data_IF_973121753472
#
_entry.id   IF_973121753472
#
_cell.length_a   1.000
_cell.length_b   1.000
_cell.length_c   1.000
_cell.angle_alpha   90.00
_cell.angle_beta   90.00
_cell.angle_gamma   90.00
#
_symmetry.space_group_name_H-M   'P 1'
#
loop_
_entity.id
_entity.type
_entity.pdbx_description
1 polymer ?
#
# COMPACT_ATOMS: atom_id res chain seq x y z
N UNK A 1 3.34 -16.39 48.27
CA UNK A 1 2.45 -17.16 47.66
C UNK A 1 1.57 -16.62 47.04
N UNK A 2 1.25 -16.60 45.77
CA UNK A 2 0.14 -16.56 44.53
C UNK A 2 -0.36 -15.12 44.62
N UNK A 3 0.55 -14.44 43.53
CA UNK A 3 0.21 -13.36 42.80
C UNK A 3 -0.30 -14.30 41.13
N UNK A 4 -1.69 -14.02 40.92
CA UNK A 4 -1.73 -14.72 39.30
C UNK A 4 -1.86 -13.63 38.16
N UNK A 5 -0.82 -14.17 37.31
CA UNK A 5 -0.46 -13.43 36.14
C UNK A 5 -1.68 -13.79 35.22
N UNK A 6 -2.51 -12.21 35.14
CA UNK A 6 -3.64 -12.25 33.94
C UNK A 6 -2.87 -10.61 33.13
N UNK A 7 -2.52 -10.90 31.90
CA UNK A 7 -2.93 -9.68 30.62
C UNK A 7 -2.33 -10.14 28.97
N UNK A 8 -3.01 -10.85 28.29
CA UNK A 8 -2.84 -10.36 27.20
C UNK A 8 -1.51 -10.92 26.44
N UNK A 9 -1.44 -12.41 25.92
CA UNK A 9 -0.55 -12.98 25.24
C UNK A 9 -1.88 -12.82 23.70
N UNK A 10 -1.59 -11.66 23.22
CA UNK A 10 -2.44 -10.84 22.23
C UNK A 10 -2.71 -12.39 20.75
N UNK A 11 -3.72 -12.29 20.51
CA UNK A 11 -3.78 -13.16 19.51
C UNK A 11 -3.14 -12.17 18.40
N UNK A 12 -2.29 -13.71 17.98
CA UNK A 12 -1.41 -12.99 16.82
C UNK A 12 -2.04 -12.74 15.26
N UNK A 13 -2.71 -11.62 15.44
CA UNK A 13 -3.58 -11.70 13.79
C UNK A 13 -2.77 -12.07 12.74
N UNK A 14 -3.38 -12.92 12.08
CA UNK A 14 -2.84 -13.07 10.97
C UNK A 14 -2.42 -12.36 10.25
N UNK A 15 -0.83 -12.75 9.43
CA UNK A 15 -0.71 -11.88 7.83
C UNK A 15 -1.61 -11.59 6.95
N UNK A 16 -2.31 -10.82 6.72
CA UNK A 16 -3.06 -10.88 5.56
C UNK A 16 -2.26 -10.82 4.07
N UNK A 17 -1.04 -10.17 3.88
CA UNK A 17 -0.32 -10.25 3.11
C UNK A 17 0.02 -11.40 2.59
N UNK A 18 0.50 -11.78 1.56
CA UNK A 18 0.87 -13.30 1.31
C UNK A 18 2.87 -13.19 1.34
N UNK A 19 3.17 -14.13 2.57
CA UNK A 19 4.52 -13.93 2.66
C UNK A 19 5.70 -14.48 1.82
N UNK A 20 4.91 -15.43 0.83
CA UNK A 20 5.59 -15.58 -0.36
C UNK A 20 6.17 -14.49 -1.44
N UNK A 21 4.71 -13.60 -1.70
CA UNK A 21 4.93 -12.22 -2.36
C UNK A 21 5.92 -11.48 -2.15
N UNK A 22 5.88 -10.99 -0.51
CA UNK A 22 6.85 -10.12 -0.03
C UNK A 22 8.47 -11.12 -0.41
N UNK A 23 8.44 -11.97 -0.03
CA UNK A 23 9.59 -12.76 -0.38
C UNK A 23 10.11 -12.65 -1.41
N UNK A 24 9.29 -13.29 -2.38
CA UNK A 24 9.78 -12.88 -3.93
C UNK A 24 9.98 -11.31 -4.68
N UNK A 25 9.40 -10.47 -3.90
CA UNK A 25 9.79 -8.87 -3.91
C UNK A 25 11.14 -8.71 -3.02
N UNK A 26 11.61 -8.82 -2.27
CA UNK A 26 12.61 -8.93 -1.21
C UNK A 26 13.43 -9.70 -2.22
N UNK A 27 14.01 -10.67 -3.00
CA UNK A 27 14.69 -11.13 -3.63
C UNK A 27 14.79 -10.91 -5.26
N UNK A 28 13.76 -9.55 -5.56
CA UNK A 28 14.19 -9.44 -6.56
C UNK A 28 15.90 -8.02 -6.84
N UNK A 29 15.99 -8.09 -5.66
CA UNK A 29 16.84 -6.82 -5.61
C UNK A 29 18.39 -8.22 -6.00
N UNK A 30 19.06 -7.82 -6.60
CA UNK A 30 20.44 -8.95 -6.90
C UNK A 30 21.35 -9.05 -5.42
N UNK A 31 21.10 -8.48 -4.78
CA UNK A 31 22.03 -8.44 -3.08
C UNK A 31 21.39 -9.22 -2.71
N UNK A 32 20.56 -10.04 -2.50
CA UNK A 32 19.25 -10.45 -1.63
C UNK A 32 19.70 -11.59 -2.11
N UNK A 33 20.44 -12.91 -1.21
CA UNK A 33 20.76 -14.18 -1.56
C UNK A 33 19.56 -15.35 -0.06
N UNK A 34 19.29 -14.73 0.80
CA UNK A 34 18.57 -15.35 1.71
C UNK A 34 18.31 -14.29 2.96
N UNK A 35 16.75 -14.33 3.22
CA UNK A 35 16.11 -14.20 3.99
C UNK A 35 15.95 -14.77 5.51
N UNK A 36 16.51 -14.02 6.67
CA UNK A 36 15.53 -15.01 7.73
C UNK A 36 13.98 -14.66 7.74
N UNK A 37 13.51 -15.82 8.27
CA UNK A 37 12.11 -15.58 8.47
C UNK A 37 11.65 -14.57 9.21
N UNK A 38 12.02 -14.52 10.58
CA UNK A 38 11.78 -13.13 11.25
C UNK A 38 12.11 -12.44 10.80
N UNK A 39 13.20 -11.61 10.08
CA UNK A 39 12.45 -10.56 9.13
C UNK A 39 11.75 -10.52 7.89
N UNK A 40 11.40 -11.69 7.49
CA UNK A 40 10.25 -11.52 6.48
C UNK A 40 9.03 -11.31 6.78
N UNK A 41 8.34 -11.93 8.30
CA UNK A 41 7.35 -11.90 8.66
C UNK A 41 7.27 -10.25 9.32
N UNK A 42 8.52 -9.57 10.05
CA UNK A 42 8.21 -7.96 10.40
C UNK A 42 8.59 -7.05 8.93
N UNK A 43 9.26 -7.38 7.83
CA UNK A 43 8.95 -6.61 6.46
C UNK A 43 7.65 -7.01 6.15
N UNK A 44 7.00 -8.07 6.02
CA UNK A 44 5.69 -8.63 5.66
C UNK A 44 4.49 -7.48 6.68
N UNK A 45 4.30 -7.86 7.63
CA UNK A 45 3.97 -6.91 8.52
C UNK A 45 4.07 -5.02 8.90
N UNK A 46 5.31 -4.71 8.35
CA UNK A 46 5.46 -3.53 8.34
C UNK A 46 4.82 -2.82 6.91
N UNK A 47 4.87 -3.98 5.88
CA UNK A 47 3.91 -3.67 4.37
C UNK A 47 2.65 -2.86 4.63
N UNK A 48 1.63 -4.69 5.57
CA UNK A 48 0.48 -3.75 5.84
C UNK A 48 0.29 -2.55 6.40
N UNK A 49 1.48 -2.08 7.43
CA UNK A 49 1.42 -0.90 8.03
C UNK A 49 1.25 0.41 7.31
N UNK A 50 2.39 0.20 6.47
CA UNK A 50 2.42 1.24 5.70
C UNK A 50 1.62 1.30 4.50
N UNK A 51 0.68 0.48 3.64
CA UNK A 51 -0.45 0.23 3.27
C UNK A 51 -1.50 1.85 3.73
N UNK A 52 -1.63 0.74 4.90
CA UNK A 52 -2.87 1.70 5.79
C UNK A 52 -2.32 2.95 6.14
N UNK A 53 -1.11 3.07 6.87
CA UNK A 53 -0.77 4.81 7.02
C UNK A 53 -0.55 5.63 5.30
N UNK A 54 -0.19 5.23 4.43
CA UNK A 54 -0.23 6.24 3.01
C UNK A 54 -1.38 5.89 3.02
N UNK A 55 -2.53 5.05 2.96
CA UNK A 55 -3.56 6.02 2.72
C UNK A 55 -4.53 6.61 3.33
N UNK A 56 -4.01 6.57 4.88
CA UNK A 56 -4.89 7.69 5.66
C UNK A 56 -4.28 8.74 5.61
N UNK A 57 -2.84 8.80 5.52
CA UNK A 57 -2.25 10.50 5.34
C UNK A 57 -2.87 10.77 4.41
N UNK A 58 -3.20 9.42 2.95
CA UNK A 58 -3.60 10.81 1.55
C UNK A 58 -4.79 11.04 1.67
N UNK A 59 -6.19 10.32 2.66
CA UNK A 59 -7.21 10.66 2.84
C UNK A 59 -7.47 11.71 3.72
N UNK A 60 -6.44 12.20 4.45
CA UNK A 60 -6.14 13.11 5.53
C UNK A 60 -5.63 14.64 4.90
N UNK A 61 -4.65 14.33 4.05
CA UNK A 61 -3.97 15.45 3.43
C UNK A 61 -4.88 15.62 1.76
N UNK A 62 -5.30 14.93 1.07
CA UNK A 62 -6.37 15.27 0.45
C UNK A 62 -7.80 15.95 0.62
N UNK A 63 -8.55 15.50 -0.20
CA UNK A 63 -9.99 15.98 0.18
C UNK A 63 -10.78 14.87 0.76
N UNK A 64 -10.00 14.06 0.80
CA UNK A 64 -11.01 12.66 1.33
C UNK A 64 -11.77 13.12 2.59
N UNK A 65 -11.46 13.45 3.22
CA UNK A 65 -12.17 14.40 4.50
C UNK A 65 -13.67 14.74 4.09
N UNK A 66 -14.06 15.14 3.16
CA UNK A 66 -15.22 16.09 2.32
C UNK A 66 -15.88 15.48 1.20
N UNK A 67 -15.18 14.92 0.84
CA UNK A 67 -15.90 13.64 -0.14
C UNK A 67 -16.11 12.44 0.04
N UNK A 68 -15.30 11.48 1.18
CA UNK A 68 -15.58 10.50 1.75
C UNK A 68 -14.60 9.33 0.79
N UNK A 69 -14.21 10.25 -0.23
CA UNK A 69 -13.67 9.58 -1.37
C UNK A 69 -12.15 9.45 -1.18
N UNK A 70 -11.20 8.75 -1.58
CA UNK A 70 -9.84 8.60 -1.41
C UNK A 70 -10.24 8.20 -3.33
N UNK A 71 -8.47 9.37 -4.36
CA UNK A 71 -8.56 9.62 -5.51
C UNK A 71 -6.69 9.22 -5.84
N UNK A 72 -6.76 9.01 -6.78
CA UNK A 72 -5.36 8.67 -7.22
C UNK A 72 -4.52 10.01 -6.89
N UNK A 73 -4.82 11.19 -7.17
CA UNK A 73 -4.31 12.52 -7.20
C UNK A 73 -3.90 12.57 -5.69
N UNK A 74 -5.16 12.14 -4.92
CA UNK A 74 -4.91 12.22 -3.42
C UNK A 74 -3.40 11.68 -2.62
N UNK A 75 -3.14 10.06 -3.36
CA UNK A 75 -1.93 9.40 -2.88
C UNK A 75 -0.95 10.03 -3.52
N UNK A 76 -1.02 10.60 -4.90
CA UNK A 76 0.39 11.19 -5.85
C UNK A 76 0.61 12.55 -4.98
N UNK A 77 -0.27 13.70 -4.96
CA UNK A 77 0.33 14.64 -3.89
C UNK A 77 0.59 14.34 -2.51
N UNK A 78 0.84 13.18 -1.64
CA UNK A 78 1.15 13.18 -0.75
C UNK A 78 2.06 12.39 -0.46
N UNK A 79 2.50 11.34 -1.68
CA UNK A 79 3.71 10.94 -2.05
C UNK A 79 4.68 12.62 -2.27
N UNK A 80 4.31 12.96 -2.62
CA UNK A 80 5.37 14.77 -3.51
C UNK A 80 5.55 15.29 -2.62
N UNK A 81 4.39 15.37 -0.98
CA UNK A 81 4.27 16.56 -0.46
C UNK A 81 4.96 16.21 0.91
N UNK A 82 4.79 14.71 1.57
CA UNK A 82 5.69 14.22 2.26
C UNK A 82 6.66 13.23 2.41
N UNK A 83 7.54 14.13 3.06
CA UNK A 83 9.13 13.59 3.04
C UNK A 83 9.37 11.81 3.38
N UNK A 84 8.94 11.64 4.20
CA UNK A 84 8.47 9.88 4.33
C UNK A 84 8.03 9.09 2.99
N UNK A 85 7.89 9.50 2.02
CA UNK A 85 7.14 9.01 0.75
C UNK A 85 8.04 9.67 -0.14
N UNK A 86 8.71 10.31 0.03
CA UNK A 86 9.91 10.93 -1.34
C UNK A 86 10.00 9.57 -2.20
N UNK A 87 10.30 8.69 -1.26
CA UNK A 87 11.13 7.25 -2.32
C UNK A 87 9.86 6.81 -3.70
N UNK A 88 8.23 7.31 -3.14
CA UNK A 88 7.53 6.52 -4.42
C UNK A 88 7.08 7.56 -5.44
N UNK A 89 8.21 9.05 -5.77
CA UNK A 89 7.73 10.76 -6.29
C UNK A 89 8.67 9.93 -7.47
N UNK A 90 9.53 9.13 -7.62
CA UNK A 90 10.18 8.68 -9.16
C UNK A 90 9.91 7.42 -10.30
N UNK A 91 8.56 6.79 -9.21
CA UNK A 91 8.13 5.90 -10.06
C UNK A 91 7.32 6.75 -10.53
N UNK A 92 7.37 6.26 -12.29
CA UNK A 92 6.39 6.72 -13.37
C UNK A 92 4.41 6.51 -12.96
N UNK A 93 4.65 5.16 -12.22
CA UNK A 93 2.93 5.15 -11.63
C UNK A 93 2.30 5.77 -10.79
N UNK A 94 2.89 6.62 -9.95
CA UNK A 94 2.27 7.31 -9.17
C UNK A 94 1.93 9.22 -9.52
N UNK A 95 2.60 9.48 -10.75
CA UNK A 95 2.20 10.61 -11.80
C UNK A 95 1.05 10.48 -12.31
N UNK A 96 0.24 11.07 -12.04
CA UNK A 96 -1.02 11.76 -12.65
C UNK A 96 -1.36 10.90 -13.99
N UNK A 97 -2.58 10.29 -14.46
CA UNK A 97 -2.01 9.73 -15.69
C UNK A 97 -2.58 10.78 -16.72
N UNK A 98 -1.96 11.16 -18.00
CA UNK A 98 -1.87 11.27 -18.69
C UNK A 98 -2.50 10.93 -19.56
N UNK A 99 -3.91 10.58 -19.29
CA UNK A 99 -5.03 9.80 -19.91
C UNK A 99 -5.07 8.73 -20.78
N UNK A 100 -5.57 7.42 -20.76
CA UNK A 100 -5.75 7.11 -21.89
C UNK A 100 -7.27 6.42 -21.25
N UNK A 101 -7.73 6.00 -20.33
CA UNK A 101 -8.65 5.18 -19.80
C UNK A 101 -10.05 6.00 -20.71
N UNK A 102 -10.56 7.13 -21.02
CA UNK A 102 -11.65 7.94 -21.90
C UNK A 102 -11.84 6.71 -23.52
N UNK A 103 -10.87 5.45 -23.71
CA UNK A 103 -11.32 4.87 -24.90
C UNK A 103 -12.05 3.86 -24.87
N UNK A 104 -12.45 3.29 -23.80
CA UNK A 104 -13.14 2.04 -23.60
C UNK A 104 -14.86 2.03 -23.29
N UNK A 105 -15.42 3.27 -23.71
CA UNK A 105 -16.84 3.74 -23.46
C UNK A 105 -17.64 3.69 -24.89
N UNK A 106 -16.36 4.14 -25.66
CA UNK A 106 -17.07 4.39 -27.20
C UNK A 106 -16.86 3.48 -28.13
N UNK A 107 -16.76 1.97 -28.33
CA UNK A 107 -16.70 0.88 -29.20
C UNK A 107 -18.09 0.47 -29.18
N UNK A 108 -19.00 0.78 -27.52
CA UNK A 108 -20.25 -0.01 -27.51
C UNK A 108 -21.52 0.68 -28.38
N UNK A 109 -21.34 1.87 -29.50
CA UNK A 109 -22.61 2.15 -29.93
C UNK A 109 -22.43 2.62 -31.29
N UNK A 110 -21.69 1.74 -32.16
CA UNK A 110 -21.82 1.62 -33.18
C UNK A 110 -22.13 0.30 -34.15
N UNK A 111 -23.00 -0.66 -33.31
CA UNK A 111 -23.44 -1.82 -34.32
C UNK A 111 -24.93 -1.75 -33.95
N UNK A 112 -25.80 -0.39 -33.19
CA UNK A 112 -26.78 -0.65 -33.40
C UNK A 112 -27.50 0.51 -34.61
N UNK A 113 -26.61 0.74 -35.98
CA UNK A 113 -27.93 1.30 -36.36
C UNK A 113 -27.70 0.68 -38.27
#
# INVERSE_FOLDING_TARGET
LSGKDDQASGSKKPISLPISRVRLIMKSSPDVSSINQDALFLTTKATELFVQHLALSSFNNGSGKETNSLSYSDLANTAQETETFHFLTGKKHLQAPQRPYDKITDHNKKEKK
#
